data_IF_210932030540
#
_entry.id   IF_210932030540
#
_cell.length_a   1.000
_cell.length_b   1.000
_cell.length_c   1.000
_cell.angle_alpha   90.00
_cell.angle_beta   90.00
_cell.angle_gamma   90.00
#
_symmetry.space_group_name_H-M   'P 1'
#
loop_
_entity.id
_entity.type
_entity.pdbx_description
1 polymer ?
#
# COMPACT_ATOMS: atom_id res chain seq x y z
N UNK A 1 51.26 -30.99 37.59
CA UNK A 1 50.73 -29.33 37.39
C UNK A 1 49.35 -28.72 38.16
N UNK A 2 49.72 -29.27 39.45
CA UNK A 2 48.57 -29.24 40.03
C UNK A 2 49.21 -28.27 41.37
N UNK A 3 50.23 -27.79 41.82
CA UNK A 3 50.56 -27.36 42.40
C UNK A 3 50.07 -25.50 42.47
N UNK A 4 49.58 -24.78 40.99
CA UNK A 4 49.73 -23.91 40.44
C UNK A 4 48.50 -22.99 41.17
N UNK A 5 47.39 -24.05 41.49
CA UNK A 5 45.67 -24.27 41.53
C UNK A 5 45.74 -23.81 43.02
N UNK A 6 46.75 -23.58 43.78
CA UNK A 6 46.29 -23.49 45.49
C UNK A 6 47.21 -22.32 45.97
N UNK A 7 47.58 -21.47 45.00
CA UNK A 7 47.61 -20.24 45.04
C UNK A 7 46.84 -19.13 44.91
N UNK A 8 46.16 -19.82 44.31
CA UNK A 8 44.64 -18.97 43.96
C UNK A 8 43.35 -19.05 45.51
N UNK A 9 43.38 -19.57 46.21
CA UNK A 9 42.76 -19.80 47.51
C UNK A 9 41.50 -20.70 46.59
N UNK A 10 41.01 -21.53 45.44
CA UNK A 10 40.06 -21.92 44.89
C UNK A 10 40.55 -23.56 45.79
N UNK A 11 40.33 -23.82 46.92
CA UNK A 11 39.87 -24.85 47.78
C UNK A 11 38.51 -25.08 47.26
N UNK A 12 38.43 -26.53 46.49
CA UNK A 12 37.17 -26.60 45.92
C UNK A 12 36.62 -26.77 47.58
N UNK A 13 35.68 -26.46 47.78
CA UNK A 13 34.66 -26.92 49.01
C UNK A 13 33.71 -27.93 48.83
N UNK A 14 33.72 -29.01 49.54
CA UNK A 14 32.43 -30.06 49.07
C UNK A 14 31.26 -29.14 49.16
N UNK A 15 30.51 -29.41 48.07
CA UNK A 15 29.29 -28.35 48.73
C UNK A 15 28.73 -29.16 49.67
N UNK A 16 27.92 -28.73 50.20
CA UNK A 16 26.39 -29.27 51.28
C UNK A 16 25.61 -30.22 50.48
N UNK A 17 25.50 -31.40 51.16
CA UNK A 17 24.21 -32.05 50.96
C UNK A 17 23.20 -31.70 51.06
N UNK A 18 21.54 -31.56 50.85
CA UNK A 18 20.42 -31.27 50.81
C UNK A 18 20.01 -32.44 51.86
N UNK A 19 19.69 -32.12 53.36
CA UNK A 19 18.89 -33.01 54.19
C UNK A 19 17.84 -33.28 54.05
N UNK A 20 17.20 -32.92 52.98
CA UNK A 20 15.67 -33.99 52.06
C UNK A 20 15.95 -34.99 51.49
N UNK A 21 17.02 -34.41 50.26
CA UNK A 21 17.05 -35.48 48.88
C UNK A 21 18.58 -35.55 48.83
N UNK A 22 19.04 -35.51 49.43
CA UNK A 22 20.54 -36.25 49.30
C UNK A 22 21.10 -35.12 48.19
N UNK A 23 20.63 -34.20 47.39
CA UNK A 23 21.27 -33.63 46.36
C UNK A 23 22.65 -32.98 46.52
N UNK A 24 23.67 -32.85 45.82
CA UNK A 24 24.43 -31.86 45.68
C UNK A 24 24.15 -30.00 45.64
N UNK A 25 24.53 -29.74 46.55
CA UNK A 25 24.30 -28.16 46.50
C UNK A 25 25.40 -27.56 46.09
N UNK A 26 25.06 -26.13 45.75
CA UNK A 26 26.00 -25.06 45.03
C UNK A 26 27.02 -24.90 46.67
N UNK A 27 28.20 -24.46 46.78
CA UNK A 27 28.45 -23.59 47.60
C UNK A 27 27.41 -22.13 47.92
N UNK A 28 27.06 -21.75 48.93
CA UNK A 28 26.01 -20.96 49.21
C UNK A 28 24.52 -21.01 48.61
N UNK A 29 24.03 -22.02 48.18
CA UNK A 29 22.56 -22.62 47.58
C UNK A 29 21.80 -21.64 48.87
N UNK A 30 21.23 -21.35 48.97
CA UNK A 30 19.61 -21.04 50.12
C UNK A 30 18.60 -21.70 49.82
N UNK A 31 18.59 -22.49 48.87
CA UNK A 31 17.26 -23.19 48.40
C UNK A 31 17.65 -24.62 47.48
N UNK A 32 17.13 -25.81 47.80
CA UNK A 32 17.82 -26.41 46.83
C UNK A 32 16.61 -26.68 46.00
N UNK A 33 17.17 -26.78 44.48
CA UNK A 33 16.46 -26.25 43.67
C UNK A 33 16.31 -28.01 42.64
N UNK A 34 16.62 -29.15 43.45
CA UNK A 34 16.00 -30.30 43.19
C UNK A 34 14.72 -30.60 44.06
N UNK A 35 14.49 -30.45 44.98
CA UNK A 35 13.26 -30.80 45.94
C UNK A 35 12.72 -29.69 46.69
N UNK A 36 13.25 -28.44 46.63
CA UNK A 36 12.20 -27.34 47.12
C UNK A 36 12.42 -26.47 48.37
N UNK A 37 13.53 -27.60 48.97
CA UNK A 37 13.80 -27.35 50.31
C UNK A 37 14.62 -25.91 50.49
N UNK A 38 14.11 -25.09 51.31
CA UNK A 38 14.97 -23.87 52.11
C UNK A 38 15.87 -24.10 52.97
N UNK A 39 17.03 -24.07 52.65
CA UNK A 39 18.11 -24.11 53.83
C UNK A 39 18.49 -22.85 54.95
N UNK A 40 18.02 -22.30 54.70
CA UNK A 40 17.69 -20.61 55.95
C UNK A 40 16.28 -21.06 56.73
N UNK A 41 14.81 -21.60 56.02
CA UNK A 41 13.88 -21.43 57.13
C UNK A 41 13.46 -23.16 57.42
N UNK A 42 14.36 -24.23 56.85
CA UNK A 42 14.28 -25.22 57.31
C UNK A 42 13.04 -26.05 56.93
N UNK A 43 11.84 -24.91 56.65
CA UNK A 43 10.51 -25.54 55.84
C UNK A 43 10.58 -26.00 53.91
N UNK A 44 9.69 -26.67 54.14
CA UNK A 44 9.12 -26.65 52.51
C UNK A 44 8.91 -25.97 51.96
N UNK A 45 9.17 -25.01 51.41
CA UNK A 45 8.46 -23.66 50.79
C UNK A 45 7.98 -24.22 49.35
N UNK A 46 6.77 -25.04 48.67
CA UNK A 46 5.87 -24.39 47.78
C UNK A 46 6.07 -23.32 47.16
N UNK A 47 6.80 -23.52 46.15
CA UNK A 47 7.09 -22.02 45.15
C UNK A 47 5.53 -21.67 44.91
N UNK A 48 5.57 -20.57 44.87
CA UNK A 48 4.45 -19.69 44.42
C UNK A 48 3.56 -20.21 43.00
N UNK A 49 3.22 -20.73 42.57
CA UNK A 49 2.75 -20.96 41.28
C UNK A 49 2.28 -19.57 41.05
N UNK A 50 3.07 -18.68 40.47
CA UNK A 50 2.95 -17.71 39.70
C UNK A 50 2.24 -18.62 38.61
N UNK A 51 0.66 -18.08 37.86
CA UNK A 51 0.33 -19.09 36.96
C UNK A 51 0.91 -18.42 35.45
N UNK A 52 2.49 -18.99 35.43
CA UNK A 52 3.03 -19.36 33.75
C UNK A 52 2.43 -20.36 33.63
N UNK A 53 1.35 -19.89 32.43
CA UNK A 53 0.70 -21.29 31.65
C UNK A 53 1.88 -22.07 31.48
N UNK A 54 1.89 -23.19 31.76
CA UNK A 54 3.13 -24.32 32.07
C UNK A 54 4.07 -24.35 31.15
N UNK A 55 5.00 -24.61 31.74
CA UNK A 55 6.69 -25.36 30.91
C UNK A 55 6.05 -26.87 30.74
N UNK A 56 5.41 -27.00 28.92
CA UNK A 56 4.63 -28.22 29.04
C UNK A 56 3.62 -27.54 28.10
N UNK A 57 3.69 -26.47 27.81
CA UNK A 57 2.63 -25.82 26.82
C UNK A 57 2.61 -25.32 25.71
N UNK A 58 4.18 -26.33 24.85
CA UNK A 58 4.19 -25.57 23.38
C UNK A 58 3.21 -26.15 22.16
N UNK A 59 2.89 -27.58 22.71
CA UNK A 59 2.33 -28.60 21.79
C UNK A 59 0.63 -28.22 21.84
N UNK A 60 0.08 -27.87 22.81
CA UNK A 60 -1.06 -27.48 23.28
C UNK A 60 -1.93 -26.22 22.52
N UNK A 61 -0.62 -25.02 22.82
CA UNK A 61 -0.68 -23.73 22.08
C UNK A 61 -0.56 -23.38 20.73
N UNK A 62 0.35 -24.70 20.15
CA UNK A 62 0.28 -24.80 18.43
C UNK A 62 -0.49 -25.42 18.03
N UNK A 63 -1.10 -26.23 18.61
CA UNK A 63 -2.37 -26.78 18.18
C UNK A 63 -3.61 -25.76 17.95
N UNK A 64 -3.88 -25.06 19.06
CA UNK A 64 -5.09 -24.19 19.44
C UNK A 64 -4.49 -23.39 17.89
N UNK A 65 -3.00 -22.67 18.14
CA UNK A 65 -2.64 -22.26 16.76
C UNK A 65 -2.92 -22.43 15.08
N UNK A 66 -2.89 -23.45 15.25
CA UNK A 66 -3.25 -24.68 14.10
C UNK A 66 -4.56 -24.63 13.53
N UNK A 67 -4.76 -25.09 14.63
CA UNK A 67 -6.60 -25.47 14.60
C UNK A 67 -7.68 -24.20 14.15
N UNK A 68 -7.05 -22.71 14.33
CA UNK A 68 -7.65 -21.08 14.63
C UNK A 68 -6.99 -20.99 12.70
N UNK A 69 -5.53 -21.49 12.34
CA UNK A 69 -4.85 -20.88 11.21
C UNK A 69 -5.87 -22.19 10.13
N UNK A 70 -6.51 -23.42 10.16
CA UNK A 70 -7.01 -24.38 9.47
C UNK A 70 -8.50 -23.75 8.89
N UNK A 71 -8.86 -23.53 10.78
CA UNK A 71 -10.65 -22.71 10.19
C UNK A 71 -10.63 -21.74 9.46
N UNK A 72 -9.06 -20.80 9.29
CA UNK A 72 -9.60 -19.32 8.66
C UNK A 72 -9.09 -19.85 6.86
N UNK A 73 -8.19 -21.16 7.10
CA UNK A 73 -7.99 -21.28 5.56
C UNK A 73 -8.93 -22.01 4.57
N UNK A 74 -10.40 -22.58 5.74
CA UNK A 74 -11.44 -23.51 5.03
C UNK A 74 -12.44 -22.17 4.93
N UNK A 75 -12.51 -20.91 5.44
CA UNK A 75 -13.32 -20.14 5.08
C UNK A 75 -12.80 -19.43 3.95
N UNK A 76 -11.58 -18.97 3.82
CA UNK A 76 -11.28 -18.42 2.46
C UNK A 76 -11.17 -19.20 1.46
N UNK A 77 -10.90 -20.54 1.36
CA UNK A 77 -10.99 -21.51 0.45
C UNK A 77 -12.39 -21.64 -0.09
N UNK A 78 -13.83 -21.58 0.51
CA UNK A 78 -15.13 -21.25 0.57
C UNK A 78 -15.36 -19.91 0.01
N UNK A 79 -15.32 -18.86 0.73
CA UNK A 79 -15.32 -17.24 0.14
C UNK A 79 -14.34 -17.23 -1.22
N UNK A 80 -13.55 -18.13 -1.63
CA UNK A 80 -12.77 -17.71 -2.88
C UNK A 80 -13.71 -19.04 -3.99
N UNK A 81 -14.08 -20.01 -3.52
CA UNK A 81 -14.99 -20.83 -4.52
C UNK A 81 -16.43 -20.08 -4.92
N UNK A 82 -16.79 -19.12 -3.88
CA UNK A 82 -18.55 -17.90 -4.04
C UNK A 82 -17.57 -17.23 -4.98
N UNK A 83 -16.45 -16.45 -4.79
CA UNK A 83 -15.84 -15.71 -5.97
C UNK A 83 -15.25 -16.06 -6.82
N UNK A 84 -15.14 -17.28 -7.06
CA UNK A 84 -14.50 -18.05 -8.65
C UNK A 84 -15.83 -17.70 -9.39
N UNK A 85 -17.15 -18.66 -8.45
CA UNK A 85 -18.41 -19.40 -9.21
C UNK A 85 -18.99 -17.43 -9.80
N UNK A 86 -19.29 -16.69 -8.69
CA UNK A 86 -19.39 -15.05 -9.51
C UNK A 86 -18.27 -14.66 -10.02
N UNK A 87 -17.63 -15.05 -11.62
CA UNK A 87 -17.08 -14.26 -12.25
C UNK A 87 -17.34 -13.13 -12.00
N UNK A 88 -16.47 -11.92 -12.04
CA UNK A 88 -16.69 -10.53 -12.23
C UNK A 88 -18.13 -10.11 -12.36
N UNK A 89 -19.03 -9.66 -11.97
CA UNK A 89 -19.80 -9.19 -11.86
C UNK A 89 -20.64 -8.34 -13.42
N UNK A 90 -21.50 -8.94 -14.33
CA UNK A 90 -21.43 -9.00 -15.71
C UNK A 90 -21.79 -7.77 -15.95
N UNK A 91 -21.93 -6.99 -15.47
CA UNK A 91 -21.62 -5.23 -15.48
C UNK A 91 -20.29 -4.63 -15.96
N UNK A 92 -19.14 -5.26 -14.75
CA UNK A 92 -18.30 -5.12 -15.36
C UNK A 92 -17.70 -5.18 -16.47
N UNK A 93 -17.88 -6.38 -17.03
CA UNK A 93 -17.51 -6.57 -18.92
C UNK A 93 -18.41 -6.24 -20.15
N UNK A 94 -19.59 -5.42 -19.14
CA UNK A 94 -20.67 -4.95 -19.82
C UNK A 94 -19.70 -3.38 -20.05
N UNK A 95 -19.24 -2.80 -19.01
CA UNK A 95 -18.92 -1.45 -18.81
C UNK A 95 -17.53 -1.54 -19.67
N UNK A 96 -16.19 -2.58 -19.29
CA UNK A 96 -15.63 -2.55 -20.32
C UNK A 96 -15.72 -2.59 -21.83
N UNK A 97 -16.48 -3.11 -22.19
CA UNK A 97 -17.08 -3.24 -23.39
C UNK A 97 -17.65 -1.92 -24.49
N UNK A 98 -18.32 -0.98 -23.36
CA UNK A 98 -18.99 -0.01 -24.33
C UNK A 98 -17.25 0.97 -23.96
N UNK A 99 -16.72 1.16 -23.01
CA UNK A 99 -15.35 1.78 -22.98
C UNK A 99 -14.34 1.57 -24.36
N UNK A 100 -14.31 -0.09 -24.74
CA UNK A 100 -13.27 -0.19 -25.80
C UNK A 100 -13.87 0.41 -26.79
N UNK A 101 -15.45 0.33 -27.41
CA UNK A 101 -16.30 0.48 -28.13
C UNK A 101 -16.03 2.41 -28.66
N UNK A 102 -16.50 2.85 -27.50
CA UNK A 102 -16.17 4.41 -27.14
C UNK A 102 -14.53 4.49 -27.38
N UNK A 103 -13.71 4.41 -27.09
CA UNK A 103 -12.45 4.15 -27.22
C UNK A 103 -11.91 4.37 -29.04
N UNK A 104 -12.85 3.04 -29.46
CA UNK A 104 -12.24 2.41 -31.01
C UNK A 104 -13.23 3.76 -31.93
N UNK A 105 -14.31 4.07 -31.06
CA UNK A 105 -15.09 5.41 -32.50
C UNK A 105 -14.53 6.71 -32.16
N UNK A 106 -14.24 6.66 -30.68
CA UNK A 106 -13.38 8.21 -30.81
C UNK A 106 -12.08 7.99 -31.58
N UNK A 107 -11.14 6.80 -31.42
CA UNK A 107 -10.14 7.28 -32.09
C UNK A 107 -10.13 7.58 -33.92
N UNK A 108 -11.40 6.92 -34.58
CA UNK A 108 -11.92 6.96 -35.98
C UNK A 108 -12.00 8.50 -36.41
N UNK A 109 -12.84 9.20 -35.30
CA UNK A 109 -13.21 10.69 -35.57
C UNK A 109 -12.43 11.91 -35.23
N UNK A 110 -11.46 11.46 -34.29
CA UNK A 110 -10.80 12.69 -33.75
C UNK A 110 -9.26 12.80 -34.35
N UNK A 111 -8.49 13.95 -34.40
CA UNK A 111 -7.14 14.42 -34.42
C UNK A 111 -6.34 13.12 -33.67
N UNK A 112 -5.63 12.67 -33.98
CA UNK A 112 -5.08 11.55 -33.27
C UNK A 112 -4.22 11.70 -32.23
N UNK A 113 -3.46 13.52 -32.01
CA UNK A 113 -2.93 14.11 -31.13
C UNK A 113 -4.16 14.45 -29.74
N UNK A 114 -5.25 14.59 -30.36
CA UNK A 114 -6.38 14.83 -29.07
C UNK A 114 -7.17 13.77 -28.78
N UNK A 115 -6.65 12.90 -29.41
CA UNK A 115 -7.66 11.38 -28.96
C UNK A 115 -6.40 11.04 -27.73
N UNK A 116 -5.59 10.98 -27.90
CA UNK A 116 -4.12 10.78 -27.14
C UNK A 116 -4.32 11.41 -26.03
N UNK A 117 -4.50 12.56 -26.30
CA UNK A 117 -4.89 13.92 -24.89
C UNK A 117 -5.78 13.17 -23.42
N UNK A 118 -6.93 13.18 -24.51
CA UNK A 118 -8.52 12.73 -23.93
C UNK A 118 -8.55 11.91 -23.12
N UNK A 119 -8.05 10.48 -23.90
CA UNK A 119 -7.45 9.34 -23.82
C UNK A 119 -7.06 9.05 -22.27
N UNK A 120 -5.71 9.49 -22.42
CA UNK A 120 -4.64 10.12 -20.96
C UNK A 120 -5.47 10.36 -20.06
N UNK A 121 -6.24 11.92 -20.02
CA UNK A 121 -7.03 11.93 -19.03
C UNK A 121 -7.56 11.50 -18.23
N UNK A 122 -8.88 10.95 -19.13
CA UNK A 122 -9.84 10.07 -18.75
C UNK A 122 -9.08 8.74 -17.64
N UNK A 123 -7.79 8.19 -18.19
CA UNK A 123 -7.39 6.96 -17.53
C UNK A 123 -6.86 7.84 -16.14
N UNK A 124 -6.43 8.63 -16.01
CA UNK A 124 -5.83 9.32 -15.22
C UNK A 124 -6.78 10.00 -13.99
N UNK A 125 -8.02 10.09 -14.68
CA UNK A 125 -9.05 11.09 -13.91
C UNK A 125 -9.32 9.47 -12.72
N UNK A 126 -9.99 8.59 -13.99
CA UNK A 126 -10.30 7.05 -13.58
C UNK A 126 -9.48 6.33 -12.52
N UNK A 127 -8.52 5.94 -12.74
CA UNK A 127 -6.88 5.78 -11.59
C UNK A 127 -7.31 6.78 -10.39
N UNK A 128 -7.38 8.09 -10.14
CA UNK A 128 -7.05 9.02 -9.52
C UNK A 128 -8.90 8.76 -8.56
N UNK A 129 -9.91 8.83 -9.44
CA UNK A 129 -10.88 8.06 -8.17
C UNK A 129 -10.65 6.53 -7.43
N UNK A 130 -10.19 5.70 -8.14
CA UNK A 130 -10.11 4.62 -7.33
C UNK A 130 -9.13 4.73 -6.66
N UNK A 131 -7.96 5.54 -6.91
CA UNK A 131 -7.02 6.16 -5.46
C UNK A 131 -7.68 6.48 -4.62
N UNK A 132 -8.40 8.01 -4.67
CA UNK A 132 -9.34 8.23 -3.95
C UNK A 132 -10.02 7.66 -2.71
N UNK A 133 -10.71 6.48 -3.26
CA UNK A 133 -11.68 5.34 -2.99
C UNK A 133 -10.56 4.41 -1.45
N UNK A 134 -9.40 3.83 -1.96
CA UNK A 134 -8.61 3.31 -1.65
C UNK A 134 -7.87 4.32 -0.23
N UNK A 135 -7.72 5.04 -0.76
CA UNK A 135 -6.95 6.61 0.26
C UNK A 135 -8.19 6.28 1.33
N UNK A 136 -9.15 6.87 1.30
CA UNK A 136 -10.78 7.12 2.50
C UNK A 136 -10.75 5.60 3.12
N UNK A 137 -10.73 4.58 2.58
CA UNK A 137 -10.95 3.16 2.93
C UNK A 137 -9.76 3.21 3.64
N UNK A 138 -8.61 3.19 3.98
CA UNK A 138 -7.69 3.29 4.78
C UNK A 138 -7.71 4.40 5.94
N UNK A 139 -8.54 5.34 5.93
CA UNK A 139 -8.90 6.38 6.75
C UNK A 139 -10.01 5.42 7.74
N UNK A 140 -10.74 4.98 6.94
CA UNK A 140 -11.89 4.40 7.82
C UNK A 140 -11.29 3.32 8.53
N UNK A 141 -10.49 2.84 8.46
CA UNK A 141 -9.29 1.41 9.38
C UNK A 141 -8.80 2.08 10.58
N UNK A 142 -8.34 3.54 10.05
CA UNK A 142 -7.41 3.46 10.73
C UNK A 142 -8.41 4.24 12.39
N UNK A 143 -9.65 5.19 11.67
CA UNK A 143 -10.69 5.52 12.70
C UNK A 143 -11.12 4.24 13.37
N UNK A 144 -11.35 3.11 12.77
CA UNK A 144 -12.11 1.76 13.64
C UNK A 144 -11.03 1.38 14.76
N UNK A 145 -9.78 1.81 14.91
CA UNK A 145 -8.86 1.22 15.80
C UNK A 145 -8.58 2.55 16.84
N UNK A 146 -9.36 3.47 16.33
CA UNK A 146 -9.23 4.67 17.24
C UNK A 146 -9.29 6.27 16.73
N UNK A 147 -9.88 6.88 17.18
CA UNK A 147 -10.09 8.49 16.69
C UNK A 147 -8.89 9.10 16.68
N UNK A 148 -8.00 8.85 17.63
CA UNK A 148 -6.74 8.95 18.06
C UNK A 148 -5.88 8.91 16.53
N UNK A 149 -5.71 7.77 15.91
CA UNK A 149 -5.17 7.45 14.65
C UNK A 149 -5.79 7.83 13.54
N UNK A 150 -7.03 7.78 13.66
CA UNK A 150 -8.14 8.28 12.16
C UNK A 150 -7.35 10.06 12.25
N UNK A 151 -7.44 10.96 13.20
CA UNK A 151 -7.03 12.10 12.99
C UNK A 151 -5.35 12.34 13.15
N UNK A 152 -4.24 11.76 13.30
CA UNK A 152 -2.74 11.67 13.33
C UNK A 152 -2.94 10.90 11.49
N UNK A 153 -3.76 10.55 11.01
CA UNK A 153 -3.22 10.20 9.54
C UNK A 153 -3.51 11.47 8.97
N UNK A 154 -3.79 12.45 9.00
CA UNK A 154 -4.01 13.37 8.12
C UNK A 154 -2.60 14.41 8.19
N UNK A 155 -1.58 14.14 9.53
CA UNK A 155 -0.25 14.41 9.17
C UNK A 155 0.03 13.61 8.13
N UNK A 156 0.77 14.43 7.14
CA UNK A 156 1.63 13.57 6.09
C UNK A 156 2.29 12.67 5.99
N UNK A 157 3.41 12.58 7.29
CA UNK A 157 4.53 11.77 7.36
C UNK A 157 3.64 10.39 8.28
N UNK A 158 2.78 10.45 8.84
CA UNK A 158 2.18 10.00 10.23
C UNK A 158 1.35 8.46 9.10
N UNK A 159 0.93 8.69 7.91
CA UNK A 159 0.06 8.10 7.58
C UNK A 159 0.94 6.65 6.74
N UNK A 160 2.90 6.81 6.33
CA UNK A 160 3.85 6.04 6.12
C UNK A 160 4.09 5.35 7.61
N UNK A 161 4.30 5.77 8.88
CA UNK A 161 4.51 5.01 10.08
C UNK A 161 3.45 4.47 10.35
N UNK A 162 2.31 4.72 10.05
CA UNK A 162 1.19 3.85 10.18
C UNK A 162 0.87 2.44 9.32
N UNK A 163 0.82 2.66 8.21
CA UNK A 163 1.11 1.70 7.40
C UNK A 163 2.28 0.98 7.68
N UNK A 164 3.29 1.33 7.67
CA UNK A 164 4.71 0.04 8.25
C UNK A 164 4.10 -0.80 9.37
N UNK A 165 3.54 -0.07 10.75
CA UNK A 165 3.23 -0.24 11.83
C UNK A 165 1.87 -1.52 11.57
N UNK A 166 1.14 -1.13 11.04
CA UNK A 166 -0.29 -2.12 10.43
C UNK A 166 0.06 -2.52 9.19
N UNK A 167 1.26 -2.99 9.14
CA UNK A 167 0.82 -4.13 7.63
C UNK A 167 0.05 -5.00 7.55
N UNK A 168 -0.01 -5.68 8.33
CA UNK A 168 -1.14 -6.62 8.36
C UNK A 168 -2.96 -6.46 7.77
N UNK A 169 -3.15 -5.53 8.68
CA UNK A 169 -4.97 -5.08 8.46
C UNK A 169 -4.86 -3.91 6.79
N UNK A 170 -3.78 -3.29 6.75
CA UNK A 170 -3.80 -2.18 5.79
C UNK A 170 -3.20 -1.97 4.42
N UNK A 171 -2.27 -3.28 4.70
CA UNK A 171 -1.31 -3.92 3.36
C UNK A 171 -1.80 -4.05 2.23
N UNK A 172 -2.96 -4.76 2.41
CA UNK A 172 -4.08 -5.57 1.56
C UNK A 172 -4.59 -4.07 0.73
N UNK A 173 -4.95 -3.48 1.16
CA UNK A 173 -5.56 -2.23 0.59
C UNK A 173 -4.26 -0.92 -0.13
N UNK A 174 -3.42 -1.33 0.82
CA UNK A 174 -2.31 0.06 -0.07
C UNK A 174 -1.43 -0.57 -1.37
N UNK A 175 -1.57 -2.45 -1.28
CA UNK A 175 -0.47 -3.03 -2.27
C UNK A 175 -1.50 -3.27 -3.57
N UNK A 176 -2.97 -3.30 -3.45
CA UNK A 176 -4.27 -2.97 -4.26
C UNK A 176 -3.84 -1.38 -5.15
N UNK A 177 -3.78 -0.62 -3.91
CA UNK A 177 -3.21 0.69 -4.26
C UNK A 177 -2.24 1.13 -5.25
N UNK A 178 -1.03 0.35 -4.85
CA UNK A 178 0.23 0.51 -5.57
C UNK A 178 0.46 -0.35 -6.85
N UNK A 179 -0.08 -1.15 -6.87
CA UNK A 179 -0.34 -1.70 -8.49
C UNK A 179 -1.32 -0.96 -9.37
N UNK A 180 -1.91 0.42 -8.55
CA UNK A 180 -2.40 1.58 -10.21
C UNK A 180 -1.64 1.96 -10.31
N UNK A 181 0.03 2.39 -9.57
CA UNK A 181 0.53 3.39 -9.95
C UNK A 181 1.29 3.34 -11.47
N UNK A 182 1.64 2.17 -12.34
CA UNK A 182 2.30 2.11 -13.61
C UNK A 182 0.86 2.15 -14.39
N UNK A 183 -0.32 1.99 -14.13
CA UNK A 183 -1.48 3.24 -14.83
C UNK A 183 -1.60 4.59 -14.49
N UNK A 184 -1.07 5.02 -13.72
CA UNK A 184 -1.57 6.46 -13.74
C UNK A 184 -0.45 7.03 -14.34
N UNK A 185 0.89 6.34 -14.31
CA UNK A 185 1.89 6.55 -15.28
C UNK A 185 2.04 6.47 -16.59
N UNK A 186 1.05 5.49 -17.00
CA UNK A 186 0.84 5.40 -18.08
C UNK A 186 0.16 6.27 -19.15
N UNK A 187 -1.25 6.49 -18.42
CA UNK A 187 -1.76 7.56 -18.50
C UNK A 187 -1.42 9.26 -18.85
N UNK A 188 -0.57 9.38 -17.45
CA UNK A 188 0.40 10.69 -17.19
C UNK A 188 1.68 10.94 -19.14
N UNK A 189 2.15 9.62 -19.63
CA UNK A 189 2.59 9.35 -20.79
C UNK A 189 1.97 9.84 -21.54
N UNK A 190 0.47 9.16 -22.05
CA UNK A 190 -0.33 9.55 -23.06
C UNK A 190 -0.63 10.78 -22.83
N UNK A 191 -1.16 11.73 -22.12
CA UNK A 191 -1.27 13.34 -21.92
C UNK A 191 0.22 13.70 -22.13
N UNK A 192 1.05 13.22 -21.76
CA UNK A 192 2.56 14.28 -22.43
C UNK A 192 2.92 13.82 -23.92
N UNK A 193 2.23 12.72 -24.34
CA UNK A 193 2.57 12.71 -25.89
C UNK A 193 1.23 13.30 -26.55
N UNK A 194 -0.01 13.23 -26.06
CA UNK A 194 -1.04 13.96 -26.54
C UNK A 194 -0.87 15.06 -27.06
N UNK A 195 -0.18 16.05 -25.62
CA UNK A 195 0.35 17.70 -25.57
C UNK A 195 1.64 17.55 -26.75
N UNK A 196 2.56 16.59 -26.52
CA UNK A 196 3.43 16.76 -27.09
C UNK A 196 3.30 16.94 -28.79
N UNK A 197 2.55 15.58 -29.08
CA UNK A 197 1.91 15.62 -30.86
C UNK A 197 0.84 16.78 -31.11
N UNK A 198 0.38 16.78 -30.16
CA UNK A 198 -1.15 18.55 -30.41
C UNK A 198 -0.55 19.56 -30.64
N UNK A 199 0.83 19.90 -30.09
CA UNK A 199 1.70 21.34 -30.26
C UNK A 199 2.14 21.32 -32.02
N UNK A 200 2.74 19.98 -32.01
CA UNK A 200 2.88 20.00 -33.72
C UNK A 200 1.97 20.06 -34.79
N UNK A 201 0.41 19.66 -34.58
CA UNK A 201 -0.36 19.96 -35.20
C UNK A 201 -1.23 21.31 -35.45
N UNK A 202 -0.92 22.25 -34.77
CA UNK A 202 -1.62 23.48 -34.38
C UNK A 202 -1.01 24.14 -35.56
N UNK A 203 0.64 24.00 -35.19
CA UNK A 203 1.42 24.69 -36.00
C UNK A 203 1.35 24.85 -37.76
N UNK A 204 0.77 23.40 -38.54
CA UNK A 204 0.70 22.85 -39.21
C UNK A 204 -1.20 23.07 -40.04
N UNK A 205 -1.84 23.45 -39.55
CA UNK A 205 -3.33 24.54 -39.34
C UNK A 205 -2.92 25.63 -40.15
N UNK A 206 -2.30 26.52 -38.94
CA UNK A 206 -2.10 27.70 -38.90
C UNK A 206 -0.89 28.28 -40.27
N UNK A 207 -0.20 27.37 -40.55
CA UNK A 207 0.78 27.46 -41.75
C UNK A 207 -0.34 27.99 -43.26
N UNK A 208 -0.97 26.69 -43.25
CA UNK A 208 -2.51 27.25 -44.67
C UNK A 208 -2.69 28.76 -44.44
N UNK A 209 -3.09 29.40 -43.41
CA UNK A 209 -3.25 30.74 -43.25
C UNK A 209 -2.63 31.53 -43.48
N UNK A 210 -1.18 31.43 -43.38
CA UNK A 210 -0.48 32.58 -43.84
C UNK A 210 -0.15 32.31 -44.95
N UNK A 211 -0.46 31.25 -45.64
CA UNK A 211 0.10 30.97 -47.37
C UNK A 211 -0.79 31.39 -48.14
N UNK A 212 -2.00 31.87 -47.78
CA UNK A 212 -2.60 32.84 -48.71
C UNK A 212 -2.24 33.82 -49.36
N UNK A 213 -1.92 34.04 -50.83
CA UNK A 213 -1.35 35.29 -51.50
C UNK A 213 -2.49 36.08 -50.61
N UNK A 214 -1.75 37.43 -50.11
CA UNK A 214 -2.38 38.68 -50.42
C UNK A 214 -2.93 39.14 -51.26
N UNK A 215 -4.48 38.60 -51.95
CA UNK A 215 -4.99 39.67 -52.64
C UNK A 215 -4.93 40.50 -52.69
N UNK A 216 -4.23 41.34 -53.70
CA UNK A 216 -3.91 42.77 -53.37
C UNK A 216 -5.15 43.41 -53.48
N UNK A 217 -5.24 44.56 -52.31
CA UNK A 217 -6.61 45.54 -52.61
C UNK A 217 -7.29 45.83 -53.64
N UNK A 218 -8.55 45.34 -54.06
CA UNK A 218 -9.59 45.78 -55.00
C UNK A 218 -8.94 47.31 -54.50
N UNK A 219 -8.68 47.89 -55.33
CA UNK A 219 -8.29 49.61 -55.53
C UNK A 219 -9.72 49.21 -56.24
N UNK A 220 -10.72 50.02 -55.05
CA UNK A 220 -11.94 50.95 -55.18
C UNK A 220 -11.42 52.46 -55.94
N UNK A 221 -11.41 52.17 -56.88
CA UNK A 221 -11.58 53.93 -57.88
C UNK A 221 -12.65 54.45 -57.98
N UNK A 222 -12.55 55.28 -57.11
CA UNK A 222 -13.73 56.51 -57.01
C UNK A 222 -13.47 57.07 -57.93
N UNK A 223 -14.52 57.46 -59.06
CA UNK A 223 -14.53 58.42 -59.78
C UNK A 223 -15.02 59.68 -59.65
N UNK A 224 -13.80 60.56 -59.38
CA UNK A 224 -13.97 61.99 -59.35
C UNK A 224 -14.65 62.53 -60.42
N UNK A 225 -15.61 63.50 -59.82
CA UNK A 225 -16.44 64.40 -60.42
C UNK A 225 -15.17 65.39 -61.30
N UNK A 226 -15.05 65.52 -62.34
CA UNK A 226 -15.25 67.45 -62.70
C UNK A 226 -15.11 67.78 -64.11
N UNK A 227 -16.62 68.00 -64.42
CA UNK A 227 -17.03 69.64 -65.31
C UNK A 227 -16.37 69.50 -66.85
N UNK A 228 -17.28 69.35 -67.49
CA UNK A 228 -17.24 71.06 -68.46
C UNK A 228 -18.45 71.18 -69.07
N UNK A 229 -18.67 72.53 -68.33
CA UNK A 229 -20.12 73.96 -69.55
C UNK A 229 -19.03 73.76 -70.07
N UNK A 230 -19.70 74.30 -71.88
CA UNK A 230 -19.68 75.16 -73.16
C UNK A 230 -20.45 74.68 -73.96
N UNK A 231 -21.27 75.98 -74.36
CA UNK A 231 -21.75 76.27 -75.90
C UNK A 231 -21.99 75.80 -76.91
N UNK A 232 -23.29 75.34 -76.98
CA UNK A 232 -23.93 76.17 -78.83
C UNK A 232 -25.50 76.58 -78.19
#
# INVERSE_FOLDING_TARGET
MDDLFDEVGISAKKGASCPKCHAELKPNAVLCVACGFDLQSGEHREGAKIQAAGRGGHDLAADDLLARAARQIEIDKEEDKKNLTHGAPAYVYLFGLVVIVAFAGMMFTLPKGLAFYITGWSLVVFVGVIQVYYGIRMVIVAFQEGPKYGFLHFVPFYSLYYLITRWDRVGKWFMKSLGMIPLAIFGGLLVGLGLLLGLTHQEKEDSWLYDRPRHPAVCLVEPLSRSSHSLA
#
